data_IF_598154690298
#
_entry.id   IF_598154690298
#
_cell.length_a   1.000
_cell.length_b   1.000
_cell.length_c   1.000
_cell.angle_alpha   90.00
_cell.angle_beta   90.00
_cell.angle_gamma   90.00
#
_symmetry.space_group_name_H-M   'P 1'
#
loop_
_entity.id
_entity.type
_entity.pdbx_description
1 polymer ?
#
# COMPACT_ATOMS: atom_id res chain seq x y z
N UNK A 1 22.99 -26.62 -11.22
CA UNK A 1 21.93 -27.06 -10.79
C UNK A 1 21.02 -25.61 -10.39
N UNK A 2 20.77 -24.49 -11.11
CA UNK A 2 20.22 -23.59 -10.36
C UNK A 2 18.71 -23.69 -10.46
N UNK A 3 18.02 -23.94 -9.14
CA UNK A 3 16.82 -24.24 -8.80
C UNK A 3 16.06 -23.47 -8.64
N UNK A 4 15.35 -23.26 -9.90
CA UNK A 4 14.48 -22.34 -10.57
C UNK A 4 13.19 -22.44 -8.89
N UNK A 5 13.26 -21.16 -8.77
CA UNK A 5 12.13 -21.31 -7.15
C UNK A 5 10.98 -20.63 -8.03
N UNK A 6 9.52 -21.00 -9.03
CA UNK A 6 8.57 -20.75 -9.23
C UNK A 6 7.81 -20.60 -8.11
N UNK A 7 7.30 -19.23 -7.78
CA UNK A 7 6.29 -18.72 -6.66
C UNK A 7 6.40 -17.12 -6.90
N UNK A 8 4.93 -16.86 -7.66
CA UNK A 8 4.48 -15.70 -7.62
C UNK A 8 4.48 -15.06 -6.18
N UNK A 9 4.99 -14.52 -5.21
CA UNK A 9 5.25 -13.99 -3.85
C UNK A 9 4.99 -12.74 -4.71
N UNK A 10 4.10 -12.43 -3.85
CA UNK A 10 4.01 -10.51 -3.40
C UNK A 10 4.85 -9.90 -3.26
N UNK A 11 5.53 -9.32 -3.92
CA UNK A 11 7.62 -8.75 -3.33
C UNK A 11 6.29 -7.24 -2.32
N UNK A 12 6.77 -7.83 -1.16
CA UNK A 12 6.76 -6.04 -0.48
C UNK A 12 7.82 -5.32 -0.87
N UNK A 13 7.78 -4.78 -1.81
CA UNK A 13 8.66 -3.99 -2.64
C UNK A 13 9.61 -2.83 -1.97
N UNK A 14 9.09 -2.46 -0.47
CA UNK A 14 9.66 -1.53 0.25
C UNK A 14 9.10 -0.97 1.51
N UNK A 15 9.37 -0.37 2.55
CA UNK A 15 8.41 0.70 3.29
C UNK A 15 9.04 1.74 3.26
N UNK A 16 7.40 2.60 3.21
CA UNK A 16 7.49 4.24 2.35
C UNK A 16 6.67 4.50 3.49
N UNK A 17 7.25 5.63 3.65
CA UNK A 17 6.65 6.92 4.78
C UNK A 17 5.00 7.10 4.76
N UNK A 18 4.29 7.07 5.70
CA UNK A 18 3.00 8.20 5.66
C UNK A 18 2.81 9.25 4.13
N UNK A 19 3.68 9.80 4.24
CA UNK A 19 4.12 11.21 3.25
C UNK A 19 4.12 10.52 1.82
N UNK A 20 4.78 9.48 1.74
CA UNK A 20 5.12 9.04 0.39
C UNK A 20 3.84 8.07 -0.27
N UNK A 21 3.20 7.32 0.86
CA UNK A 21 1.77 6.85 0.75
C UNK A 21 1.01 8.00 -0.05
N UNK A 22 0.64 9.30 0.43
CA UNK A 22 -0.22 9.88 -0.20
C UNK A 22 -0.26 10.56 -1.46
N UNK A 23 1.53 10.65 -1.46
CA UNK A 23 1.77 10.65 -2.64
C UNK A 23 1.02 9.71 -3.71
N UNK A 24 1.34 8.60 -3.55
CA UNK A 24 0.48 7.75 -4.58
C UNK A 24 -0.49 7.17 -4.79
N UNK A 25 -1.34 7.94 -3.47
CA UNK A 25 -2.86 8.23 -3.60
C UNK A 25 -3.31 9.04 -4.13
N UNK A 26 -2.70 9.98 -4.11
CA UNK A 26 -2.67 11.25 -5.47
C UNK A 26 -3.02 11.16 -6.59
N UNK A 27 -1.66 10.73 -6.94
CA UNK A 27 -1.26 9.91 -7.96
C UNK A 27 -2.13 8.58 -9.05
N UNK A 28 -2.75 8.18 -8.16
CA UNK A 28 -3.74 7.67 -8.22
C UNK A 28 -3.01 5.99 -8.95
N UNK A 29 -2.12 5.30 -8.13
CA UNK A 29 -1.51 4.66 -8.15
C UNK A 29 -1.88 3.45 -6.93
N UNK A 30 -2.50 3.69 -6.27
CA UNK A 30 -3.11 2.71 -5.34
C UNK A 30 -4.13 2.40 -5.75
N UNK A 31 -4.09 0.98 -5.66
CA UNK A 31 -5.71 0.66 -5.58
C UNK A 31 -6.22 -0.64 -4.47
N UNK A 32 -5.27 -0.66 -3.39
CA UNK A 32 -5.70 -0.83 -2.12
C UNK A 32 -4.87 -0.57 -1.29
N UNK A 33 -5.56 -0.24 0.30
CA UNK A 33 -4.97 -0.03 1.13
C UNK A 33 -5.35 -0.93 2.31
N UNK A 34 -4.65 -1.74 2.77
CA UNK A 34 -5.06 -2.53 4.03
C UNK A 34 -4.50 -2.48 5.08
N UNK A 35 -5.36 -1.96 6.54
CA UNK A 35 -4.28 -1.60 7.82
C UNK A 35 -4.12 -2.59 8.44
N UNK A 36 -2.76 -2.36 9.62
CA UNK A 36 -2.91 -3.13 10.42
C UNK A 36 -2.14 -2.31 11.73
N UNK A 37 -2.19 -3.21 12.73
CA UNK A 37 -1.43 -2.77 14.29
C UNK A 37 -2.41 -1.14 14.44
N UNK A 38 -3.85 -1.57 14.34
CA UNK A 38 -4.53 -0.68 14.91
C UNK A 38 -4.73 0.75 14.08
N UNK A 39 -4.10 0.67 12.92
CA UNK A 39 -3.47 1.56 12.00
C UNK A 39 -2.25 2.39 11.80
N UNK A 40 -1.22 1.78 12.87
CA UNK A 40 0.02 2.26 12.75
C UNK A 40 0.69 1.95 11.91
N UNK A 41 0.46 0.55 11.19
CA UNK A 41 0.89 0.17 10.21
C UNK A 41 -0.07 0.18 9.02
N UNK A 42 0.13 0.45 7.44
CA UNK A 42 -0.39 0.05 6.21
C UNK A 42 0.21 -0.71 5.26
N UNK A 43 -0.34 -1.15 4.40
CA UNK A 43 0.19 -2.19 3.29
C UNK A 43 -0.90 -1.57 1.85
N UNK A 44 -0.33 -0.93 1.37
CA UNK A 44 -0.93 -0.14 0.24
C UNK A 44 -0.40 -0.88 -0.77
N UNK A 45 -1.29 -1.66 -1.57
CA UNK A 45 -1.11 -2.37 -3.09
C UNK A 45 -1.43 -1.01 -4.12
N UNK A 46 -0.04 -0.87 -5.18
CA UNK A 46 0.26 -0.19 -5.89
C UNK A 46 0.51 -0.55 -7.43
N UNK A 47 0.02 0.37 -8.60
CA UNK A 47 0.71 -0.73 -9.58
C UNK A 47 1.70 0.33 -9.99
N UNK A 48 2.99 -0.82 -10.11
CA UNK A 48 4.06 0.64 -10.75
C UNK A 48 4.73 -0.28 -11.83
N UNK A 49 4.43 0.85 -13.03
CA UNK A 49 5.23 -0.10 -14.53
C UNK A 49 4.55 -1.18 -14.85
N UNK A 50 3.29 -1.70 -14.97
CA UNK A 50 2.32 -2.59 -14.96
C UNK A 50 2.27 -3.87 -14.05
N UNK A 51 2.81 -3.73 -13.01
CA UNK A 51 3.47 -4.47 -11.86
C UNK A 51 2.77 -4.35 -10.49
N UNK A 52 1.60 -5.25 -10.04
CA UNK A 52 1.23 -5.13 -8.65
C UNK A 52 2.49 -5.06 -7.42
N UNK A 53 2.78 -3.97 -6.72
CA UNK A 53 3.70 -4.42 -6.04
C UNK A 53 2.79 -3.12 -4.34
N UNK A 54 3.44 -4.36 -3.63
CA UNK A 54 2.98 -4.14 -2.34
C UNK A 54 4.27 -3.22 -1.38
N UNK A 55 3.78 -1.77 -0.69
CA UNK A 55 4.38 -1.31 -0.02
C UNK A 55 3.83 -1.22 1.51
N UNK A 56 4.92 -1.25 2.23
CA UNK A 56 4.39 -1.37 3.71
C UNK A 56 4.82 0.08 4.13
N UNK A 57 3.96 0.76 4.79
CA UNK A 57 3.62 2.12 4.93
C UNK A 57 3.69 2.45 6.22
N UNK A 58 4.85 3.14 7.14
CA UNK A 58 4.40 3.49 8.73
C UNK A 58 3.52 4.54 9.03
N UNK A 59 3.03 4.29 9.91
CA UNK A 59 1.70 5.56 10.10
C UNK A 59 1.65 6.31 11.41
N UNK A 60 1.82 7.57 11.49
CA UNK A 60 1.58 8.03 13.12
C UNK A 60 0.14 7.54 13.81
N UNK A 61 -0.46 7.32 12.85
CA UNK A 61 -1.70 6.90 13.36
C UNK A 61 -2.17 6.58 12.08
N UNK A 62 -3.59 5.94 12.31
CA UNK A 62 -4.82 5.70 11.12
C UNK A 62 -5.75 7.07 11.07
N UNK A 63 -5.26 8.35 10.53
CA UNK A 63 -6.52 9.44 11.09
C UNK A 63 -7.93 9.58 10.08
N UNK A 64 -8.76 10.04 10.40
CA UNK A 64 -9.70 10.22 10.01
C UNK A 64 -9.76 10.80 8.44
N UNK A 65 -8.53 11.55 8.32
CA UNK A 65 -8.44 12.51 7.27
C UNK A 65 -7.54 11.69 6.32
N UNK A 66 -6.79 10.70 6.23
CA UNK A 66 -6.62 9.49 5.61
C UNK A 66 -7.28 8.58 4.79
N UNK A 67 -8.50 8.45 5.67
CA UNK A 67 -9.37 7.41 5.53
C UNK A 67 -10.30 8.03 4.39
N UNK A 68 -10.83 9.13 4.76
CA UNK A 68 -11.77 9.99 4.15
C UNK A 68 -11.11 10.56 2.65
N UNK A 69 -9.47 10.85 2.47
CA UNK A 69 -9.33 10.60 1.28
C UNK A 69 -8.79 9.16 0.09
N UNK A 70 -8.69 8.21 1.10
CA UNK A 70 -8.44 6.81 0.60
C UNK A 70 -10.08 6.54 -0.46
N UNK A 71 -11.13 6.89 0.35
CA UNK A 71 -12.70 6.83 -0.06
C UNK A 71 -12.71 8.03 -1.04
N UNK A 72 -12.61 9.03 -1.00
CA UNK A 72 -12.50 10.07 -1.73
C UNK A 72 -12.11 9.53 -3.62
N UNK A 73 -11.29 9.48 -3.45
CA UNK A 73 -10.18 8.86 -4.50
C UNK A 73 -10.89 7.21 -4.88
N UNK A 74 -11.51 6.53 -4.38
CA UNK A 74 -12.40 5.17 -4.37
C UNK A 74 -11.49 4.13 -4.36
N UNK A 75 -10.52 4.38 -3.11
CA UNK A 75 -9.59 3.33 -3.00
C UNK A 75 -10.09 2.55 -1.70
N UNK A 76 -9.87 0.83 -2.22
CA UNK A 76 -10.70 -0.49 -1.34
C UNK A 76 -9.59 -0.11 -0.06
N UNK A 77 -10.41 -0.08 0.72
CA UNK A 77 -10.07 0.28 2.09
C UNK A 77 -9.73 -0.99 2.84
N UNK A 78 -9.39 -2.29 3.59
CA UNK A 78 -9.38 -3.01 4.49
C UNK A 78 -8.98 -2.99 5.53
N UNK A 79 -9.55 -3.08 6.69
CA UNK A 79 -8.84 -2.81 8.19
C UNK A 79 -9.22 -4.62 9.20
#
# INVERSE_FOLDING_TARGET
>A
MQQQQPGGSVRVSGRVTYSRLLEFVDEGSVKRVDFYDLGRTAVATVMVAGREQQLVCDLPGATTGLIDKLVSKNIAIEA
#
